data_IF_384112659315
#
_entry.id   IF_384112659315
#
_cell.length_a   1.000
_cell.length_b   1.000
_cell.length_c   1.000
_cell.angle_alpha   90.00
_cell.angle_beta   90.00
_cell.angle_gamma   90.00
#
_symmetry.space_group_name_H-M   'P 1'
#
loop_
_entity.id
_entity.type
_entity.pdbx_description
1 polymer ?
#
# COMPACT_ATOMS: atom_id res chain seq x y z
N UNK A 1 -10.89 -3.12 1.49
CA UNK A 1 -11.00 -3.94 2.57
C UNK A 1 -11.04 -3.70 3.73
N UNK A 2 -10.65 -2.00 4.41
CA UNK A 2 -11.33 -1.33 5.34
C UNK A 2 -12.43 -0.15 5.09
N UNK A 3 -12.21 0.13 3.32
CA UNK A 3 -12.22 1.55 3.42
C UNK A 3 -11.87 2.50 3.74
N UNK A 4 -10.40 2.75 3.25
CA UNK A 4 -9.16 3.74 4.24
C UNK A 4 -8.24 3.34 3.21
N UNK A 5 -7.80 4.28 2.69
CA UNK A 5 -6.18 4.57 1.90
C UNK A 5 -4.98 3.99 3.44
N UNK A 6 -3.77 4.38 2.56
CA UNK A 6 -2.43 4.23 3.46
C UNK A 6 -2.56 6.15 4.23
N UNK A 7 -2.59 5.58 5.55
CA UNK A 7 -2.14 7.03 6.40
C UNK A 7 -1.01 7.58 7.29
N UNK A 8 -0.20 7.05 6.48
CA UNK A 8 1.60 7.02 7.59
C UNK A 8 2.33 7.46 6.43
N UNK A 9 2.38 7.93 5.11
CA UNK A 9 3.38 8.35 4.03
C UNK A 9 3.40 7.11 2.91
N UNK A 10 2.28 6.29 2.73
CA UNK A 10 2.44 5.52 2.07
C UNK A 10 2.26 5.20 0.67
N UNK A 11 1.08 6.07 0.46
CA UNK A 11 0.88 6.39 -0.64
C UNK A 11 2.06 7.86 -1.24
N UNK A 12 3.00 8.38 -0.74
CA UNK A 12 4.01 9.20 -1.07
C UNK A 12 5.58 8.59 -1.27
N UNK A 13 5.60 7.66 -0.50
CA UNK A 13 6.97 6.71 -0.49
C UNK A 13 6.80 5.46 -1.10
N UNK A 14 5.67 4.79 -1.65
CA UNK A 14 5.92 3.91 -2.64
C UNK A 14 5.91 4.01 -4.21
N UNK A 15 5.47 5.22 -4.07
CA UNK A 15 5.55 5.49 -5.89
C UNK A 15 6.60 6.10 -5.96
N UNK A 16 7.66 6.33 -5.30
CA UNK A 16 8.98 7.22 -5.23
C UNK A 16 9.98 5.88 -5.12
N UNK A 17 9.48 4.73 -4.48
CA UNK A 17 10.33 3.34 -4.65
C UNK A 17 10.28 2.72 -5.99
N UNK A 18 9.26 2.57 -6.22
CA UNK A 18 8.70 1.46 -7.19
C UNK A 18 7.76 2.15 -8.73
N UNK A 19 7.71 3.25 -8.61
CA UNK A 19 6.87 4.34 -9.61
C UNK A 19 5.37 4.12 -9.69
N UNK A 20 4.86 5.13 -9.81
CA UNK A 20 3.24 5.14 -10.08
C UNK A 20 1.98 4.25 -10.14
N UNK A 21 2.49 3.54 -11.15
CA UNK A 21 2.16 2.67 -11.45
C UNK A 21 1.81 1.27 -11.06
N UNK A 22 2.87 1.06 -10.14
CA UNK A 22 3.33 -0.27 -9.59
C UNK A 22 2.21 -0.17 -8.12
N UNK A 23 2.45 1.66 -8.02
CA UNK A 23 2.15 2.36 -6.72
C UNK A 23 0.81 1.97 -6.22
N UNK A 24 0.08 2.47 -7.04
CA UNK A 24 -1.41 2.52 -7.46
C UNK A 24 -2.39 0.94 -7.58
N UNK A 25 -1.43 0.10 -8.81
CA UNK A 25 -2.01 -1.35 -8.53
C UNK A 25 -1.93 -2.02 -6.91
N UNK A 26 -0.96 -1.58 -6.29
CA UNK A 26 -0.61 -2.30 -4.85
C UNK A 26 -1.35 -1.35 -3.80
N UNK A 27 -1.67 -0.23 -3.96
CA UNK A 27 -2.11 0.97 -3.05
C UNK A 27 -4.18 0.47 -3.22
N UNK A 28 -4.42 0.79 -4.35
CA UNK A 28 -5.55 0.58 -4.51
C UNK A 28 -6.68 -0.87 -4.74
N UNK A 29 -5.42 -1.77 -5.15
CA UNK A 29 -6.04 -3.33 -5.36
C UNK A 29 -5.19 -3.85 -4.19
N UNK A 30 -4.69 -3.20 -3.48
CA UNK A 30 -4.58 -4.03 -2.27
C UNK A 30 -4.13 -5.34 -1.36
N UNK A 31 -3.11 -5.92 -3.01
CA UNK A 31 -2.76 -7.27 -3.14
C UNK A 31 -1.25 -6.73 -3.42
N UNK A 32 -1.17 -8.41 -2.25
CA UNK A 32 0.42 -8.06 -1.81
C UNK A 32 0.99 -8.72 -3.29
N UNK A 33 2.23 -8.40 -3.19
CA UNK A 33 3.29 -9.05 -4.57
C UNK A 33 4.65 -10.11 -3.43
N UNK A 34 5.10 -10.32 -4.54
CA UNK A 34 5.76 -11.84 -4.31
C UNK A 34 7.35 -11.26 -3.73
N UNK A 35 8.03 -11.73 -2.85
CA UNK A 35 9.24 -10.71 -3.00
C UNK A 35 10.08 -11.13 -3.72
N UNK A 36 10.30 -11.59 -5.33
CA UNK A 36 11.03 -11.23 -6.02
C UNK A 36 10.50 -10.38 -6.96
N UNK A 37 9.24 -9.91 -7.31
CA UNK A 37 8.60 -8.89 -7.41
C UNK A 37 9.07 -7.76 -6.94
N UNK A 38 8.64 -7.64 -5.53
CA UNK A 38 9.26 -6.83 -4.63
C UNK A 38 10.62 -6.30 -4.84
N UNK A 39 11.45 -7.35 -5.47
CA UNK A 39 12.93 -7.19 -5.66
C UNK A 39 13.76 -6.37 -7.04
N UNK A 40 12.72 -6.85 -7.75
CA UNK A 40 12.75 -6.48 -8.96
C UNK A 40 12.22 -4.85 -9.49
N UNK A 41 10.98 -4.32 -8.48
CA UNK A 41 10.51 -3.38 -8.63
C UNK A 41 11.63 -2.16 -7.98
N UNK A 42 12.80 -2.56 -7.04
CA UNK A 42 13.62 -1.88 -5.79
C UNK A 42 12.80 -1.49 -4.93
N UNK A 43 11.52 -2.23 -4.34
CA UNK A 43 11.08 -2.19 -2.90
C UNK A 43 12.03 -2.44 -1.95
N UNK A 44 12.18 -3.32 -1.96
CA UNK A 44 13.21 -4.49 -1.27
C UNK A 44 14.99 -3.94 -2.24
N UNK A 45 15.50 -4.30 -1.17
CA UNK A 45 17.42 -4.90 -1.56
C UNK A 45 17.97 -6.02 -1.88
N UNK A 46 17.36 -6.83 -0.75
CA UNK A 46 17.51 -7.97 -1.02
C UNK A 46 16.66 -9.20 -0.71
N UNK A 47 16.89 -10.29 -0.71
CA UNK A 47 15.73 -11.81 -0.37
C UNK A 47 16.22 -12.10 0.76
N UNK A 48 16.59 -12.57 1.68
CA UNK A 48 16.81 -13.14 3.04
C UNK A 48 16.59 -14.24 3.63
N UNK A 49 17.12 -15.62 3.86
CA UNK A 49 16.79 -16.57 4.64
C UNK A 49 16.85 -16.39 5.72
N UNK A 50 15.75 -16.49 6.62
CA UNK A 50 15.17 -16.04 8.29
C UNK A 50 15.27 -14.49 8.35
N UNK A 51 14.55 -13.78 8.72
CA UNK A 51 14.13 -12.89 9.12
C UNK A 51 15.44 -11.77 10.33
N UNK A 52 15.07 -12.53 11.24
CA UNK A 52 16.61 -12.22 12.13
C UNK A 52 18.04 -12.56 11.92
N UNK A 53 18.39 -13.51 11.41
CA UNK A 53 20.03 -13.41 11.18
C UNK A 53 20.04 -13.16 9.83
N UNK A 54 19.34 -12.84 8.81
CA UNK A 54 19.24 -12.74 7.63
C UNK A 54 19.21 -10.66 7.35
N UNK A 55 18.58 -10.22 8.41
CA UNK A 55 18.53 -8.83 8.33
C UNK A 55 19.89 -8.27 9.12
N UNK A 56 19.84 -8.80 10.40
CA UNK A 56 21.51 -8.57 10.84
C UNK A 56 22.40 -8.47 9.74
N UNK A 57 22.66 -9.77 9.10
CA UNK A 57 23.87 -10.11 8.08
C UNK A 57 23.77 -8.67 7.26
N UNK A 58 22.68 -8.63 6.54
CA UNK A 58 22.37 -7.13 5.79
C UNK A 58 23.01 -5.97 6.37
N UNK A 59 22.16 -5.61 7.49
CA UNK A 59 22.70 -4.29 7.86
C UNK A 59 23.86 -4.30 8.06
N UNK A 60 24.87 -5.30 8.68
CA UNK A 60 26.21 -5.49 8.69
C UNK A 60 26.78 -4.67 7.58
N UNK A 61 26.31 -5.28 6.30
CA UNK A 61 26.71 -5.52 5.23
C UNK A 61 27.15 -3.81 4.71
N UNK A 62 25.49 -3.30 4.97
CA UNK A 62 25.26 -2.01 4.63
C UNK A 62 26.31 -1.42 5.51
N UNK A 63 26.29 -1.56 6.57
CA UNK A 63 27.54 -0.20 7.29
C UNK A 63 29.34 -0.50 6.83
N UNK A 64 29.33 -2.53 6.48
CA UNK A 64 30.46 -2.02 6.27
C UNK A 64 31.03 -1.36 4.57
N UNK A 65 29.65 -1.88 4.17
CA UNK A 65 30.32 -1.01 2.56
C UNK A 65 29.82 0.51 2.47
N UNK A 66 29.73 0.92 3.48
CA UNK A 66 29.41 2.64 3.88
C UNK A 66 28.28 2.98 2.88
N UNK A 67 27.26 2.57 2.32
CA UNK A 67 26.34 2.78 1.49
C UNK A 67 25.64 3.80 1.94
N UNK A 68 25.34 5.19 1.44
CA UNK A 68 24.94 6.68 1.26
C UNK A 68 23.25 6.13 1.70
N UNK A 69 22.88 6.78 2.72
CA UNK A 69 21.45 7.03 2.87
C UNK A 69 20.42 7.13 1.91
N UNK A 70 19.86 6.32 1.60
CA UNK A 70 18.70 6.05 0.53
C UNK A 70 17.90 7.05 1.20
N UNK A 71 17.17 8.17 1.14
CA UNK A 71 15.69 9.39 1.61
C UNK A 71 15.23 9.18 0.32
N UNK A 72 13.83 8.35 0.74
CA UNK A 72 12.65 7.80 -0.72
C UNK A 72 12.23 9.43 -1.10
N UNK A 73 12.13 10.41 0.47
CA UNK A 73 11.11 11.75 0.59
C UNK A 73 11.99 12.93 -0.72
N UNK A 74 13.56 12.37 -1.26
CA UNK A 74 14.46 13.61 -1.73
C UNK A 74 14.31 12.62 -3.38
N UNK A 75 13.56 11.55 -3.27
CA UNK A 75 14.02 10.96 -4.40
C UNK A 75 13.12 10.90 -5.69
N UNK A 76 12.84 11.49 -6.66
CA UNK A 76 11.90 11.74 -7.61
C UNK A 76 11.81 11.05 -8.91
N UNK A 77 12.97 10.32 -8.88
CA UNK A 77 13.63 9.45 -9.99
C UNK A 77 12.84 8.72 -10.78
N UNK A 78 11.63 7.65 -9.90
CA UNK A 78 10.44 7.26 -10.28
C UNK A 78 9.56 7.54 -10.81
N UNK A 79 9.54 8.92 -10.81
CA UNK A 79 8.03 10.03 -10.86
C UNK A 79 8.18 10.23 -12.20
N UNK A 80 9.21 10.49 -12.45
CA UNK A 80 9.51 11.22 -14.14
C UNK A 80 8.91 10.84 -15.15
N UNK A 81 8.76 9.69 -15.39
CA UNK A 81 7.87 9.37 -16.56
C UNK A 81 6.46 9.61 -16.53
N UNK A 82 5.32 9.70 -15.28
CA UNK A 82 4.72 10.20 -14.76
C UNK A 82 4.57 11.25 -14.93
N UNK A 83 5.31 12.26 -14.93
CA UNK A 83 5.50 14.08 -14.45
C UNK A 83 5.63 14.38 -16.09
N UNK A 84 6.18 13.22 -16.99
CA UNK A 84 6.13 13.86 -18.53
C UNK A 84 4.96 13.53 -19.24
N UNK A 85 4.36 12.13 -18.81
CA UNK A 85 3.12 11.65 -19.44
C UNK A 85 2.35 11.39 -18.35
N UNK A 86 1.42 11.99 -17.97
CA UNK A 86 0.40 11.87 -16.67
C UNK A 86 -0.35 10.65 -17.42
N UNK A 87 -0.74 10.00 -18.85
CA UNK A 87 -1.40 9.28 -19.46
C UNK A 87 -0.86 7.78 -18.58
N UNK A 88 -0.09 7.49 -18.40
CA UNK A 88 0.57 6.51 -17.54
C UNK A 88 -0.14 6.16 -16.48
N UNK A 89 -0.18 7.02 -15.30
CA UNK A 89 -1.02 7.00 -14.12
C UNK A 89 -2.71 6.60 -14.44
N UNK A 90 -3.36 7.73 -15.19
CA UNK A 90 -4.45 7.57 -15.69
C UNK A 90 -4.93 6.79 -16.09
N UNK A 91 -4.06 6.35 -16.82
CA UNK A 91 -4.65 4.76 -17.49
C UNK A 91 -5.05 3.57 -16.52
N UNK A 92 -3.95 3.48 -15.67
CA UNK A 92 -3.90 2.67 -14.69
C UNK A 92 -4.43 2.62 -13.44
N UNK A 93 -5.18 3.82 -13.14
CA UNK A 93 -6.33 4.19 -12.25
C UNK A 93 -7.37 4.09 -13.01
N UNK A 94 -8.06 4.24 -14.34
CA UNK A 94 -8.88 3.57 -14.45
C UNK A 94 -8.77 2.69 -14.85
N UNK A 95 -8.39 1.99 -14.94
CA UNK A 95 -8.50 -0.02 -15.18
C UNK A 95 -8.87 -0.41 -13.42
N UNK A 96 -7.95 0.15 -12.45
CA UNK A 96 -8.26 -0.25 -11.03
C UNK A 96 -9.60 0.24 -10.49
N UNK A 97 -10.07 1.52 -10.60
CA UNK A 97 -11.07 1.61 -9.94
C UNK A 97 -12.57 1.38 -11.01
N UNK A 98 -12.56 0.73 -12.50
CA UNK A 98 -13.69 0.56 -13.54
C UNK A 98 -14.23 -0.52 -11.98
N UNK A 99 -14.15 -1.47 -11.30
CA UNK A 99 -15.04 -2.37 -10.63
C UNK A 99 -15.22 -1.72 -9.21
N UNK A 100 -14.56 -0.15 -9.08
CA UNK A 100 -14.80 0.12 -7.52
C UNK A 100 -16.14 0.93 -7.32
N UNK A 101 -17.47 0.59 -8.07
CA UNK A 101 -18.70 1.94 -8.27
C UNK A 101 -19.31 1.62 -6.58
N UNK A 102 -19.16 2.89 -6.06
CA UNK A 102 -20.24 3.32 -4.67
C UNK A 102 -18.48 3.01 -3.92
N UNK A 103 -17.52 2.48 -3.84
CA UNK A 103 -16.52 2.74 -2.95
C UNK A 103 -15.92 4.07 -3.03
N UNK A 104 -15.39 4.79 -2.19
CA UNK A 104 -14.47 6.16 -1.94
C UNK A 104 -13.24 5.97 -1.71
N UNK A 105 -12.59 4.72 -1.06
CA UNK A 105 -11.42 4.65 -0.85
C UNK A 105 -10.24 4.47 -1.93
N UNK A 106 -10.89 3.90 -2.73
CA UNK A 106 -10.06 3.29 -4.08
C UNK A 106 -10.17 4.64 -5.39
N UNK A 107 -10.61 5.40 -5.23
CA UNK A 107 -10.47 6.92 -5.73
C UNK A 107 -9.32 7.90 -4.60
N UNK A 108 -10.02 7.98 -3.32
CA UNK A 108 -9.32 8.60 -2.43
C UNK A 108 -7.91 8.22 -2.44
N UNK A 109 -7.82 6.95 -2.58
CA UNK A 109 -6.21 6.66 -2.92
C UNK A 109 -5.34 6.55 -4.11
N UNK A 110 -6.02 6.43 -5.26
CA UNK A 110 -5.91 6.78 -6.56
C UNK A 110 -5.24 8.27 -6.42
N UNK A 111 -6.33 9.22 -5.97
CA UNK A 111 -5.79 10.83 -5.83
C UNK A 111 -4.63 11.04 -4.67
N UNK A 112 -4.35 10.34 -3.46
CA UNK A 112 -3.34 10.63 -3.14
C UNK A 112 -1.99 9.96 -3.31
N UNK A 113 -2.19 8.70 -3.96
CA UNK A 113 -0.93 8.81 -5.09
C UNK A 113 -0.45 9.27 -6.39
N UNK A 114 -1.31 10.14 -6.81
CA UNK A 114 -1.46 10.86 -7.85
C UNK A 114 -0.67 12.34 -7.40
N UNK A 115 -1.01 12.68 -6.07
CA UNK A 115 -0.16 13.88 -5.43
C UNK A 115 1.35 13.61 -4.98
N UNK A 116 1.40 12.21 -5.23
CA UNK A 116 2.88 12.29 -5.29
C UNK A 116 3.69 12.16 -6.63
N UNK A 117 3.60 13.03 -7.43
CA UNK A 117 3.57 13.22 -9.23
C UNK A 117 3.60 14.45 -9.08
N UNK A 118 2.30 15.37 -8.25
CA UNK A 118 1.84 16.58 -8.74
C UNK A 118 2.42 17.70 -7.32
N UNK A 119 2.69 17.16 -6.42
CA UNK A 119 3.30 17.82 -5.36
C UNK A 119 4.30 17.57 -4.49
N UNK A 120 4.94 18.60 -4.23
CA UNK A 120 6.08 18.44 -2.77
C UNK A 120 5.64 16.85 -1.86
N UNK A 121 6.78 16.25 -1.85
CA UNK A 121 6.36 15.11 -0.86
C UNK A 121 5.97 15.87 0.45
N UNK A 122 5.99 16.83 1.65
CA UNK A 122 5.53 17.55 2.33
C UNK A 122 3.91 17.67 2.25
N UNK A 123 3.83 18.15 0.97
CA UNK A 123 2.04 18.12 0.91
C UNK A 123 1.57 17.72 0.08
N UNK A 124 1.75 16.65 -0.20
CA UNK A 124 1.36 15.05 -0.17
C UNK A 124 1.15 14.21 0.55
N UNK A 125 2.12 14.34 1.54
CA UNK A 125 1.63 13.86 2.96
C UNK A 125 0.37 14.59 3.70
N UNK A 126 -0.06 15.77 3.36
CA UNK A 126 -1.14 16.50 4.20
C UNK A 126 -2.41 15.53 3.07
N UNK A 127 -1.91 16.21 2.20
CA UNK A 127 -3.42 15.59 1.32
C UNK A 127 -3.54 14.34 1.33
N UNK A 128 -2.91 13.13 1.70
CA UNK A 128 -2.78 12.04 2.10
C UNK A 128 -3.77 11.91 3.33
N UNK A 129 -2.78 12.35 4.49
CA UNK A 129 -3.62 12.52 6.00
C UNK A 129 -5.18 12.99 5.93
N UNK A 130 -5.36 14.27 5.37
CA UNK A 130 -7.08 14.66 5.21
C UNK A 130 -7.48 13.26 4.24
N UNK A 131 -7.14 12.79 3.59
CA UNK A 131 -7.79 12.00 2.83
C UNK A 131 -7.91 10.43 3.92
N UNK A 132 -7.51 10.10 4.51
CA UNK A 132 -7.14 9.31 5.55
C UNK A 132 -8.04 9.50 6.51
N UNK A 133 -7.81 10.77 6.84
CA UNK A 133 -8.95 11.07 8.31
C UNK A 133 -10.74 11.49 7.86
N UNK A 134 -10.65 11.84 6.34
CA UNK A 134 -12.34 12.03 5.83
C UNK A 134 -12.33 10.17 5.94
N UNK A 135 -11.59 9.68 5.40
CA UNK A 135 -12.04 8.21 4.99
C UNK A 135 -11.89 7.01 6.18
N UNK A 136 -12.16 7.99 7.50
CA UNK A 136 -11.66 7.03 8.81
C UNK A 136 -12.75 7.44 9.62
N UNK A 137 -13.53 8.43 9.43
CA UNK A 137 -14.54 9.05 9.73
C UNK A 137 -16.01 8.36 9.02
N UNK A 138 -15.61 8.31 8.12
CA UNK A 138 -17.25 8.27 6.92
C UNK A 138 -17.43 6.93 7.11
N UNK A 139 -18.60 6.68 6.45
CA UNK A 139 -20.06 5.51 7.18
C UNK A 139 -19.39 4.33 6.45
N UNK A 140 -18.38 4.63 5.15
CA UNK A 140 -18.04 3.59 4.31
C UNK A 140 -17.07 2.33 5.12
N UNK A 141 -16.16 3.02 5.64
CA UNK A 141 -15.03 2.45 6.97
C UNK A 141 -15.46 1.90 7.47
N UNK A 142 -16.73 2.77 8.59
CA UNK A 142 -17.36 2.14 9.48
C UNK A 142 -17.76 0.90 9.10
N UNK A 143 -18.82 1.05 8.40
CA UNK A 143 -19.47 -0.55 7.47
C UNK A 143 -18.61 -1.29 7.47
N UNK A 144 -17.23 -1.49 6.85
CA UNK A 144 -16.40 -2.35 6.83
C UNK A 144 -15.59 -2.93 7.51
N UNK A 145 -15.69 -1.99 8.20
CA UNK A 145 -14.65 -2.04 9.65
C UNK A 145 -15.77 -3.36 10.87
N UNK A 146 -16.91 -2.64 10.98
CA UNK A 146 -17.88 -3.61 11.52
C UNK A 146 -17.98 -5.05 11.21
N UNK A 147 -18.38 -4.86 9.51
CA UNK A 147 -18.58 -6.37 8.99
C UNK A 147 -17.48 -6.92 9.00
N UNK A 148 -15.97 -7.08 8.92
CA UNK A 148 -14.66 -7.31 9.29
C UNK A 148 -15.07 -8.07 10.12
N UNK A 149 -15.40 -7.24 11.17
CA UNK A 149 -15.17 -7.63 13.45
C UNK A 149 -15.85 -8.77 12.99
N UNK A 150 -17.60 -8.47 12.74
CA UNK A 150 -18.59 -9.19 12.48
C UNK A 150 -18.65 -10.81 12.07
N UNK A 151 -17.48 -10.31 11.23
CA UNK A 151 -17.28 -12.13 10.17
C UNK A 151 -16.78 -12.58 11.32
N UNK A 152 -15.47 -12.16 11.65
CA UNK A 152 -14.64 -12.78 12.83
C UNK A 152 -15.29 -13.13 14.10
N UNK A 153 -16.31 -12.74 14.73
CA UNK A 153 -17.07 -12.87 15.52
C UNK A 153 -17.74 -13.81 15.35
N UNK A 154 -18.75 -14.04 14.54
CA UNK A 154 -19.45 -14.69 14.10
C UNK A 154 -18.77 -16.56 13.43
N UNK A 155 -17.48 -16.43 13.12
CA UNK A 155 -16.83 -17.84 13.21
C UNK A 155 -16.26 -18.17 14.63
N UNK A 156 -16.72 -17.76 15.77
CA UNK A 156 -16.64 -18.14 17.03
C UNK A 156 -17.88 -18.84 17.27
N UNK A 157 -17.79 -20.54 17.54
CA UNK A 157 -18.88 -21.03 17.71
C UNK A 157 -18.78 -21.40 19.02
N UNK A 158 -19.52 -20.72 20.29
CA UNK A 158 -19.21 -21.17 21.65
C UNK A 158 -19.72 -22.65 21.39
N UNK A 159 -18.70 -23.46 22.56
CA UNK A 159 -18.71 -24.49 23.02
C UNK A 159 -18.49 -25.89 21.26
N UNK A 160 -17.69 -25.19 20.48
CA UNK A 160 -17.76 -26.12 19.44
C UNK A 160 -15.68 -25.94 19.74
N UNK A 161 -14.99 -27.29 20.00
CA UNK A 161 -13.24 -26.96 20.45
C UNK A 161 -12.82 -26.28 19.13
N UNK A 162 -11.87 -26.17 19.05
CA UNK A 162 -10.90 -25.31 17.82
C UNK A 162 -10.54 -26.36 17.18
N UNK A 163 -10.21 -26.56 16.18
CA UNK A 163 -10.15 -27.34 14.56
C UNK A 163 -11.12 -28.45 14.65
N UNK A 164 -12.52 -27.99 15.09
CA UNK A 164 -13.59 -28.98 14.18
C UNK A 164 -14.16 -28.52 12.87
N UNK A 165 -13.84 -29.67 12.19
CA UNK A 165 -13.95 -29.39 10.85
C UNK A 165 -15.88 -29.60 10.88
N UNK A 166 -16.14 -28.22 9.88
CA UNK A 166 -17.80 -28.28 9.43
C UNK A 166 -18.14 -29.29 8.76
N UNK A 167 -19.21 -30.15 8.67
CA UNK A 167 -19.81 -30.64 7.79
C UNK A 167 -19.63 -29.81 6.44
N UNK A 168 -19.46 -31.06 4.97
CA UNK A 168 -19.71 -30.57 4.27
C UNK A 168 -21.55 -31.35 3.93
N UNK A 169 -22.21 -30.08 4.01
CA UNK A 169 -23.72 -30.30 3.67
C UNK A 169 -23.80 -30.25 1.65
#
# INVERSE_FOLDING_TARGET
KLGLLPGAGGTQRLPRAVGPELAVKMIVGGDPISADAALKAGLIEEIVEGPASGGEAFARKVVAEKRPLRKLRDDDSKLAAAKADRSIFTNAVAALTKKSRGLEAPFAAADAVGAAIDLPFEEGLKKEREGFLKLMNGEQSKAQRYAFFAEREAAKISGVPEGTKGRNV
#
